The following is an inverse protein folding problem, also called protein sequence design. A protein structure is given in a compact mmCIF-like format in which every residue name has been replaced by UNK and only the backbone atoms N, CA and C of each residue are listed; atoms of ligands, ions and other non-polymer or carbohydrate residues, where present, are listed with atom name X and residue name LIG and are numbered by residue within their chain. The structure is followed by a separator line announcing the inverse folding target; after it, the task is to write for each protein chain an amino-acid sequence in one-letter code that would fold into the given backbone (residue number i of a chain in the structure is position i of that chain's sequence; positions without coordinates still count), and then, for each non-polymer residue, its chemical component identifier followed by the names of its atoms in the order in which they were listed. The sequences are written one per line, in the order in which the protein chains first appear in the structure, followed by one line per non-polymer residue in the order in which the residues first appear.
data_IF_662273684559
#
_entry.id   IF_662273684559
#
_cell.length_a   1.000
_cell.length_b   1.000
_cell.length_c   1.000
_cell.angle_alpha   90.00
_cell.angle_beta   90.00
_cell.angle_gamma   90.00
#
_symmetry.space_group_name_H-M   'P 1'
#
loop_
_entity.id
_entity.type
_entity.pdbx_description
1 polymer ?
#
# COMPACT_ATOMS: atom_id res chain seq x y z
N UNK A 1 6.07 -3.60 17.20
CA UNK A 1 5.30 -2.97 15.86
C UNK A 1 3.84 -3.42 15.75
N UNK A 2 2.98 -2.79 15.78
CA UNK A 2 1.63 -3.42 16.10
C UNK A 2 1.20 -2.68 14.51
N UNK A 3 -0.28 -3.32 14.36
CA UNK A 3 -1.36 -2.79 13.21
C UNK A 3 -0.92 -1.18 13.54
N UNK A 4 -1.52 -0.23 12.13
CA UNK A 4 -0.79 1.02 11.95
C UNK A 4 0.03 1.53 12.02
N UNK A 5 1.67 1.06 13.22
CA UNK A 5 2.65 1.77 13.16
C UNK A 5 3.50 1.97 12.09
N UNK A 6 3.67 3.56 11.84
CA UNK A 6 4.74 4.06 10.64
C UNK A 6 6.07 2.77 11.27
N UNK A 7 6.60 2.50 10.12
CA UNK A 7 7.96 2.10 9.93
C UNK A 7 8.89 2.43 8.95
N UNK A 8 10.11 2.06 8.72
CA UNK A 8 11.07 2.40 8.17
C UNK A 8 10.95 0.85 7.22
N UNK A 9 10.57 0.71 6.27
CA UNK A 9 11.00 -0.79 5.11
C UNK A 9 11.99 -1.00 4.57
N UNK A 10 12.91 -1.95 4.77
CA UNK A 10 14.20 -2.33 4.30
C UNK A 10 13.59 -3.08 3.15
N UNK A 11 13.74 -2.66 1.48
CA UNK A 11 13.05 -3.54 0.46
C UNK A 11 13.56 -3.33 -1.03
N UNK A 12 14.47 -4.13 -1.94
CA UNK A 12 15.45 -4.01 -2.77
C UNK A 12 16.28 -3.16 -2.20
N UNK A 13 17.25 -3.05 -1.38
CA UNK A 13 18.34 -2.88 -0.82
C UNK A 13 18.01 -0.45 -0.95
N UNK A 14 16.60 -0.66 -1.20
CA UNK A 14 16.24 0.61 -0.41
C UNK A 14 14.81 0.73 0.59
N UNK A 15 14.90 2.00 0.95
CA UNK A 15 14.11 2.47 2.41
C UNK A 15 12.96 3.02 1.66
N UNK A 16 12.17 2.63 2.24
CA UNK A 16 10.52 3.08 2.11
C UNK A 16 10.11 3.31 3.62
N UNK A 17 9.15 4.22 3.75
CA UNK A 17 7.84 4.89 4.72
C UNK A 17 7.13 3.88 4.40
N UNK A 18 6.60 3.32 5.44
CA UNK A 18 5.78 1.97 5.83
C UNK A 18 4.51 2.57 6.37
N UNK A 19 3.85 1.58 6.71
CA UNK A 19 2.47 1.46 7.70
C UNK A 19 2.15 -0.49 7.59
N UNK A 20 2.21 -0.60 8.81
CA UNK A 20 2.10 -2.02 9.25
C UNK A 20 0.76 -2.32 8.68
N UNK A 21 0.29 -2.96 7.88
CA UNK A 21 -1.17 -3.63 8.10
C UNK A 21 -1.54 -4.97 8.48
N UNK A 22 -0.60 -5.61 8.37
CA UNK A 22 -1.47 -7.12 8.95
C UNK A 22 0.30 -7.65 9.08
N UNK A 23 0.31 -8.90 10.44
CA UNK A 23 1.35 -9.75 10.81
C UNK A 23 0.74 -10.90 10.44
N UNK A 24 0.70 -11.57 9.59
CA UNK A 24 0.39 -13.64 9.75
C UNK A 24 1.89 -14.31 9.91
N UNK A 25 1.62 -14.92 11.07
CA UNK A 25 3.02 -15.55 11.85
C UNK A 25 4.13 -14.34 11.82
N UNK A 26 5.05 -14.76 11.30
CA UNK A 26 6.63 -13.83 10.81
C UNK A 26 6.62 -13.51 9.84
N UNK A 27 5.57 -13.29 8.97
CA UNK A 27 5.12 -12.23 8.07
C UNK A 27 4.93 -10.93 8.46
N UNK A 28 4.65 -9.79 8.05
CA UNK A 28 4.19 -8.74 7.55
C UNK A 28 4.00 -7.85 6.60
N UNK A 29 2.62 -7.38 6.79
CA UNK A 29 2.26 -6.89 5.41
C UNK A 29 2.41 -5.35 5.71
N UNK A 30 2.76 -4.52 4.67
CA UNK A 30 3.15 -3.07 5.05
C UNK A 30 2.75 -2.45 3.77
N UNK A 31 2.01 -1.10 4.06
CA UNK A 31 1.89 -0.32 2.54
C UNK A 31 3.14 0.72 3.08
N UNK A 32 3.67 0.44 1.56
CA UNK A 32 4.47 2.10 1.29
C UNK A 32 3.46 2.81 0.89
N UNK A 33 3.68 4.34 2.05
CA UNK A 33 2.51 4.98 2.14
C UNK A 33 3.05 6.53 1.13
N UNK A 34 3.88 5.99 0.10
CA UNK A 34 4.57 7.40 -0.98
C UNK A 34 4.17 6.55 -2.13
N UNK A 35 3.91 5.71 -1.79
CA UNK A 35 3.63 4.84 -3.63
C UNK A 35 2.36 3.69 -3.84
N UNK A 36 1.04 3.72 -2.39
CA UNK A 36 0.22 2.76 -2.54
C UNK A 36 0.72 1.45 -2.46
N UNK A 37 1.90 0.93 -2.98
CA UNK A 37 2.42 -0.59 -3.07
C UNK A 37 2.27 -1.42 -1.68
N UNK A 38 1.70 -2.54 -1.56
CA UNK A 38 1.81 -3.42 -0.56
C UNK A 38 3.08 -4.48 -0.77
N UNK A 39 3.80 -4.69 0.51
CA UNK A 39 4.74 -5.33 0.44
C UNK A 39 4.70 -6.30 1.88
N UNK A 40 5.01 -7.58 1.28
CA UNK A 40 4.71 -8.86 2.58
C UNK A 40 6.55 -8.77 2.79
N UNK A 41 7.07 -8.96 4.27
CA UNK A 41 8.49 -8.83 4.43
C UNK A 41 8.48 -9.48 6.05
N UNK A 42 9.96 -9.79 6.23
CA UNK A 42 10.05 -10.26 7.56
C UNK A 42 10.49 -8.83 8.23
N UNK A 43 10.08 -9.20 9.73
CA UNK A 43 10.03 -7.97 10.66
C UNK A 43 11.85 -7.72 10.66
N UNK A 44 12.33 -8.93 10.18
CA UNK A 44 13.75 -8.33 10.38
C UNK A 44 14.27 -6.98 9.21
N UNK A 45 13.41 -7.25 8.01
CA UNK A 45 13.31 -5.50 7.39
C UNK A 45 12.82 -4.24 7.58
N UNK A 46 11.97 -4.31 9.17
CA UNK A 46 11.37 -3.39 9.10
C UNK A 46 12.43 -3.08 10.72
N UNK A 47 12.11 -1.50 10.41
CA UNK A 47 12.49 -0.27 11.95
C UNK A 47 11.58 0.45 12.29
N UNK A 48 11.82 1.38 12.94
CA UNK A 48 10.70 2.24 13.38
C UNK A 48 11.41 3.09 12.78
N UNK A 49 10.57 4.08 12.17
CA UNK A 49 10.21 5.38 11.28
C UNK A 49 10.94 6.73 12.47
N UNK A 50 11.96 7.00 11.98
CA UNK A 50 12.75 8.38 12.92
C UNK A 50 11.59 9.52 12.62
N UNK A 51 12.14 10.29 13.17
CA UNK A 51 10.89 11.51 14.19
C UNK A 51 10.59 12.33 12.40
N UNK A 52 12.01 12.76 12.35
CA UNK A 52 12.14 13.58 11.29
C UNK A 52 11.77 13.12 9.87
N UNK A 53 10.93 11.78 9.89
CA UNK A 53 10.34 11.09 8.32
C UNK A 53 8.73 11.21 8.79
N UNK A 54 8.38 11.71 9.86
CA UNK A 54 6.78 11.70 10.04
C UNK A 54 6.37 12.56 10.30
N UNK A 55 7.07 13.72 9.83
CA UNK A 55 6.51 14.92 9.54
C UNK A 55 6.14 15.36 8.25
N UNK A 56 6.34 14.74 7.21
CA UNK A 56 5.97 14.58 6.33
C UNK A 56 4.58 14.06 6.15
N UNK A 57 3.57 14.26 5.23
CA UNK A 57 2.70 13.32 5.21
C UNK A 57 3.25 12.42 4.32
N UNK A 58 2.31 11.14 4.04
CA UNK A 58 2.16 10.25 3.04
C UNK A 58 2.05 11.13 1.50
N UNK A 59 2.56 10.49 0.61
CA UNK A 59 2.10 11.57 -0.52
C UNK A 59 1.59 10.49 -1.84
N UNK A 60 0.85 9.41 -1.33
CA UNK A 60 -0.09 8.54 -1.78
C UNK A 60 -1.19 8.86 -1.21
N UNK A 61 -2.42 8.85 -2.30
CA UNK A 61 -4.06 9.11 -1.70
C UNK A 61 -4.40 7.87 -2.92
N UNK A 62 -4.99 7.50 -1.82
CA UNK A 62 -6.15 6.54 -2.29
C UNK A 62 -7.50 6.94 -2.83
N UNK A 63 -7.69 6.93 -3.97
CA UNK A 63 -9.00 6.98 -4.36
C UNK A 63 -9.50 6.27 -5.61
N UNK A 64 -11.01 6.29 -5.84
CA UNK A 64 -11.61 5.32 -6.41
C UNK A 64 -12.44 6.47 -8.09
N UNK A 65 -12.65 5.94 -8.82
CA UNK A 65 -13.35 6.53 -9.86
C UNK A 65 -14.95 6.75 -9.64
N UNK A 66 -15.60 7.53 -9.56
CA UNK A 66 -16.63 8.33 -9.08
C UNK A 66 -17.65 7.43 -10.67
N UNK A 67 -18.77 7.47 -9.78
CA UNK A 67 -19.72 6.48 -10.84
C UNK A 67 -19.73 5.04 -11.29
N UNK A 68 -18.85 4.47 -11.01
CA UNK A 68 -18.24 2.84 -10.72
C UNK A 68 -18.89 1.87 -9.74
N UNK A 69 -19.59 1.23 -9.77
CA UNK A 69 -19.91 0.55 -8.63
C UNK A 69 -18.20 -0.05 -7.78
N UNK A 70 -18.38 0.11 -6.43
CA UNK A 70 -17.33 -0.60 -5.87
C UNK A 70 -17.02 -1.86 -5.92
N UNK A 71 -18.10 -2.83 -6.58
CA UNK A 71 -17.85 -4.08 -6.43
C UNK A 71 -17.83 -4.38 -8.18
N UNK A 72 -16.56 -4.57 -8.93
CA UNK A 72 -16.91 -5.05 -10.05
C UNK A 72 -16.99 -6.73 -9.46
N UNK A 73 -18.31 -7.60 -10.07
CA UNK A 73 -18.22 -9.03 -9.75
C UNK A 73 -17.55 -9.62 -10.45
N UNK A 74 -15.84 -10.62 -10.31
CA UNK A 74 -15.31 -10.69 -11.40
C UNK A 74 -15.88 -11.85 -12.18
N UNK A 75 -16.81 -11.99 -12.60
CA UNK A 75 -17.34 -12.74 -13.82
C UNK A 75 -17.57 -11.73 -14.90
N UNK A 76 -16.25 -10.51 -15.16
CA UNK A 76 -16.19 -10.03 -16.17
C UNK A 76 -14.96 -9.94 -16.02
N UNK A 77 -14.25 -10.61 -17.26
CA UNK A 77 -12.72 -10.63 -17.63
C UNK A 77 -11.83 -9.31 -17.29
N UNK A 78 -10.77 -9.51 -17.63
CA UNK A 78 -9.51 -8.08 -16.60
C UNK A 78 -9.57 -7.17 -17.41
N UNK A 79 -10.16 -7.25 -18.53
CA UNK A 79 -10.05 -6.57 -19.90
C UNK A 79 -11.46 -5.32 -20.26
N UNK A 80 -12.62 -6.24 -19.72
CA UNK A 80 -13.54 -5.47 -19.35
C UNK A 80 -13.68 -3.77 -18.31
N UNK A 81 -12.82 -4.35 -17.54
CA UNK A 81 -12.61 -3.05 -16.24
C UNK A 81 -11.67 -1.96 -16.76
N UNK A 82 -10.67 -2.74 -17.70
CA UNK A 82 -9.66 -1.55 -18.57
C UNK A 82 -9.97 -0.85 -19.22
N UNK A 83 -11.31 -1.13 -20.47
CA UNK A 83 -12.00 -0.85 -21.23
C UNK A 83 -12.87 0.55 -20.44
N UNK A 84 -13.45 0.30 -19.89
CA UNK A 84 -14.34 1.09 -19.50
C UNK A 84 -13.41 2.36 -18.54
N UNK A 85 -12.51 2.15 -17.97
CA UNK A 85 -11.23 2.91 -17.26
C UNK A 85 -10.73 3.72 -18.44
N UNK A 86 -10.57 3.33 -19.83
CA UNK A 86 -9.87 4.18 -20.57
C UNK A 86 -10.94 5.13 -21.75
N UNK A 87 -12.20 4.38 -21.33
CA UNK A 87 -13.85 6.00 -22.01
C UNK A 87 -13.45 7.05 -21.35
N UNK A 88 -13.49 6.93 -19.94
CA UNK A 88 -13.36 8.08 -18.75
C UNK A 88 -12.03 9.22 -18.80
N UNK A 89 -11.11 8.90 -20.00
CA UNK A 89 -10.03 10.01 -19.55
C UNK A 89 -9.55 10.51 -21.03
#
# INVERSE_FOLDING_TARGET
LKEQDLVALHHEKKWFRGRCLNSTGTSVTVLCIDSGVNISCSRNNLRRLPDMFRTSPPCCIECSLSGLPTTITMNETPDAIRSECIELL
#
